data_IF_390413452716
#
_entry.id   IF_390413452716
#
_cell.length_a   1.000
_cell.length_b   1.000
_cell.length_c   1.000
_cell.angle_alpha   90.00
_cell.angle_beta   90.00
_cell.angle_gamma   90.00
#
_symmetry.space_group_name_H-M   'P 1'
#
loop_
_entity.id
_entity.type
_entity.pdbx_description
1 polymer ?
#
# COMPACT_ATOMS: atom_id res chain seq x y z
N UNK A 1 46.34 -51.73 29.31
CA UNK A 1 46.65 -52.95 29.70
C UNK A 1 48.24 -53.41 29.94
N UNK A 2 48.20 -53.58 30.39
CA UNK A 2 49.92 -54.51 30.85
C UNK A 2 50.25 -55.87 30.06
N UNK A 3 51.29 -55.61 29.00
CA UNK A 3 51.97 -56.56 28.33
C UNK A 3 53.17 -56.87 28.96
N UNK A 4 53.58 -57.65 30.30
CA UNK A 4 54.98 -58.49 30.56
C UNK A 4 55.89 -58.88 28.95
N UNK A 5 56.80 -58.93 28.88
CA UNK A 5 57.85 -59.86 27.97
C UNK A 5 58.33 -60.88 29.29
N UNK A 6 58.01 -62.02 28.94
CA UNK A 6 58.82 -63.67 29.79
C UNK A 6 59.72 -63.67 28.63
N UNK A 7 60.80 -63.43 29.71
CA UNK A 7 61.89 -64.53 29.25
C UNK A 7 62.11 -65.88 29.65
N UNK A 8 62.33 -66.15 28.63
CA UNK A 8 62.49 -67.81 28.48
C UNK A 8 63.80 -67.92 27.95
N UNK A 9 65.05 -68.77 28.60
CA UNK A 9 66.51 -69.11 28.60
C UNK A 9 66.13 -70.63 29.08
N UNK A 10 65.93 -71.20 28.45
CA UNK A 10 66.93 -72.82 29.21
C UNK A 10 68.42 -73.05 28.95
N UNK A 11 69.54 -72.44 29.40
CA UNK A 11 69.63 -74.47 29.88
C UNK A 11 70.26 -75.04 28.81
N UNK A 12 70.98 -74.76 28.07
CA UNK A 12 71.83 -76.16 28.10
C UNK A 12 73.05 -76.46 28.69
N UNK A 13 72.76 -77.03 30.01
CA UNK A 13 73.65 -78.08 30.64
C UNK A 13 73.59 -79.10 30.05
N UNK A 14 74.53 -80.05 29.81
CA UNK A 14 75.02 -81.49 29.47
C UNK A 14 75.00 -81.78 28.18
N UNK A 15 76.62 -81.35 27.87
CA UNK A 15 76.61 -82.59 27.08
C UNK A 15 78.27 -82.87 27.39
N UNK A 16 79.00 -83.15 28.77
CA UNK A 16 79.76 -84.19 29.10
C UNK A 16 79.48 -85.40 29.30
N UNK A 17 79.54 -86.08 28.81
CA UNK A 17 79.70 -87.99 29.30
C UNK A 17 79.33 -88.93 28.06
N UNK A 18 81.09 -89.28 27.71
CA UNK A 18 80.94 -90.99 27.41
C UNK A 18 79.93 -91.31 26.08
N UNK A 19 80.76 -91.17 25.03
CA UNK A 19 81.13 -93.15 24.65
C UNK A 19 82.57 -92.63 23.70
N UNK A 20 83.13 -93.74 24.41
CA UNK A 20 83.93 -94.68 24.10
C UNK A 20 83.96 -95.31 22.31
N UNK A 21 84.71 -95.02 21.38
CA UNK A 21 85.19 -96.30 20.42
C UNK A 21 86.30 -95.55 19.75
N UNK A 22 87.76 -96.24 20.17
CA UNK A 22 88.68 -96.35 19.37
C UNK A 22 89.02 -95.92 17.80
N UNK A 23 89.73 -94.74 17.58
CA UNK A 23 90.48 -95.31 16.54
C UNK A 23 91.88 -94.52 16.92
N UNK A 24 93.05 -95.42 16.82
CA UNK A 24 94.03 -95.13 17.48
C UNK A 24 94.80 -93.92 16.31
N UNK A 25 95.30 -92.81 17.09
CA UNK A 25 95.78 -92.00 16.01
C UNK A 25 96.58 -90.88 16.83
N UNK A 26 98.37 -91.24 17.44
CA UNK A 26 98.61 -90.48 18.25
C UNK A 26 99.07 -89.01 17.16
N UNK A 27 99.36 -87.96 17.69
CA UNK A 27 100.16 -87.28 18.76
C UNK A 27 99.83 -85.81 18.80
N UNK A 28 100.58 -85.48 20.01
CA UNK A 28 100.91 -83.65 20.85
C UNK A 28 100.04 -83.09 21.58
N UNK A 29 99.97 -82.80 22.78
CA UNK A 29 99.34 -82.31 23.94
C UNK A 29 99.29 -80.63 23.47
N UNK A 30 98.60 -80.01 23.23
CA UNK A 30 98.49 -78.60 23.04
C UNK A 30 98.18 -78.25 24.13
N UNK A 31 98.97 -77.21 24.73
CA UNK A 31 98.65 -76.09 25.62
C UNK A 31 98.00 -76.38 26.46
N UNK A 32 97.15 -76.56 27.77
CA UNK A 32 96.65 -75.85 28.32
C UNK A 32 95.74 -74.46 28.34
N UNK A 33 96.93 -73.50 27.93
CA UNK A 33 96.67 -71.79 27.31
C UNK A 33 95.96 -71.76 26.28
N UNK A 34 96.30 -73.12 25.46
CA UNK A 34 94.98 -72.75 23.78
C UNK A 34 93.88 -72.98 23.99
N UNK A 35 93.77 -73.42 24.92
CA UNK A 35 91.72 -73.86 25.30
C UNK A 35 91.25 -72.68 25.90
N UNK A 36 92.09 -72.04 26.91
CA UNK A 36 91.64 -70.97 27.69
C UNK A 36 91.48 -69.57 26.43
N UNK A 37 92.28 -69.47 25.62
CA UNK A 37 92.18 -68.28 24.71
C UNK A 37 91.25 -68.32 23.99
N UNK A 38 90.76 -69.84 23.19
CA UNK A 38 89.52 -69.88 22.42
C UNK A 38 88.70 -69.54 23.04
N UNK A 39 88.72 -70.58 24.78
CA UNK A 39 87.43 -69.93 24.97
C UNK A 39 87.06 -68.36 25.12
N UNK A 40 88.00 -67.58 25.77
CA UNK A 40 87.77 -66.20 25.62
C UNK A 40 87.52 -65.79 24.52
N UNK A 41 88.07 -65.99 23.19
CA UNK A 41 87.87 -65.75 21.92
C UNK A 41 85.87 -66.18 21.69
N UNK A 42 85.78 -67.48 21.96
CA UNK A 42 84.43 -67.40 22.01
C UNK A 42 83.26 -66.86 22.34
N UNK A 43 83.49 -66.58 23.87
CA UNK A 43 83.22 -65.69 24.80
C UNK A 43 82.60 -64.03 24.47
N UNK A 44 83.70 -63.35 24.00
CA UNK A 44 84.22 -62.53 23.43
C UNK A 44 83.21 -62.67 21.99
N UNK A 45 83.11 -63.75 21.02
CA UNK A 45 82.31 -63.39 19.91
C UNK A 45 80.80 -63.36 20.19
N UNK A 46 80.77 -64.22 21.05
CA UNK A 46 79.27 -64.70 21.21
C UNK A 46 78.57 -63.00 22.42
N UNK A 47 79.50 -62.51 23.10
CA UNK A 47 79.12 -61.07 23.66
C UNK A 47 78.88 -60.04 22.67
N UNK A 48 79.97 -60.10 21.67
CA UNK A 48 79.34 -58.97 20.15
C UNK A 48 78.36 -59.71 19.52
N UNK A 49 77.65 -60.94 19.27
CA UNK A 49 77.02 -61.06 18.93
C UNK A 49 75.27 -60.51 19.33
N UNK A 50 75.88 -60.91 20.87
CA UNK A 50 74.71 -60.72 22.18
C UNK A 50 74.17 -59.54 21.69
N UNK A 51 75.38 -58.12 21.67
CA UNK A 51 75.37 -56.65 21.77
C UNK A 51 74.66 -56.13 20.20
N UNK A 52 75.09 -57.15 19.15
CA UNK A 52 74.14 -56.76 17.91
C UNK A 52 73.06 -57.06 17.61
N UNK A 53 72.62 -58.16 18.22
CA UNK A 53 71.37 -58.74 18.23
C UNK A 53 70.43 -57.64 19.18
N UNK A 54 71.03 -57.11 19.99
CA UNK A 54 70.19 -56.05 21.09
C UNK A 54 70.32 -54.67 20.23
N UNK A 55 70.86 -54.13 19.83
CA UNK A 55 71.47 -52.97 19.01
C UNK A 55 69.91 -53.38 17.56
N UNK A 56 70.04 -54.60 16.92
CA UNK A 56 68.73 -54.85 15.98
C UNK A 56 67.53 -54.38 16.28
N UNK A 57 67.23 -55.33 17.45
CA UNK A 57 65.74 -55.33 18.34
C UNK A 57 65.50 -53.22 18.70
N UNK A 58 66.31 -53.10 19.42
CA UNK A 58 66.04 -51.68 19.59
C UNK A 58 65.79 -50.88 18.33
N UNK A 59 66.37 -50.83 17.26
CA UNK A 59 66.54 -50.43 15.67
C UNK A 59 64.74 -51.11 14.78
N UNK A 60 64.99 -52.38 15.21
CA UNK A 60 63.54 -52.89 14.72
C UNK A 60 62.48 -52.17 15.17
N UNK A 61 62.52 -52.08 16.83
CA UNK A 61 61.68 -51.81 17.38
C UNK A 61 61.19 -49.63 16.99
N UNK A 62 62.15 -48.87 16.95
CA UNK A 62 62.12 -47.92 16.62
C UNK A 62 61.75 -47.68 15.57
N UNK A 63 61.76 -48.54 14.04
CA UNK A 63 61.80 -48.39 12.82
C UNK A 63 59.85 -48.89 12.86
N UNK A 64 59.52 -49.42 13.62
CA UNK A 64 58.11 -50.32 13.66
C UNK A 64 56.97 -48.89 14.68
N UNK A 65 57.50 -48.21 15.75
CA UNK A 65 57.03 -47.08 15.92
C UNK A 65 56.91 -45.53 15.23
N UNK A 66 57.90 -45.76 14.14
CA UNK A 66 58.01 -44.81 13.11
C UNK A 66 56.83 -44.94 12.37
N UNK A 67 56.65 -46.45 11.90
CA UNK A 67 55.90 -46.54 11.01
C UNK A 67 54.64 -46.88 11.20
N UNK A 68 54.36 -47.04 12.55
CA UNK A 68 53.44 -47.04 13.10
C UNK A 68 52.57 -45.75 13.51
N UNK A 69 53.53 -44.68 13.46
CA UNK A 69 53.02 -43.12 14.15
C UNK A 69 52.76 -42.21 12.06
N UNK A 70 53.56 -42.95 11.27
CA UNK A 70 53.03 -42.42 10.13
C UNK A 70 51.65 -43.38 9.48
N UNK A 71 51.56 -44.04 9.37
CA UNK A 71 49.80 -45.09 9.55
C UNK A 71 49.16 -44.28 10.34
N UNK A 72 49.58 -44.38 11.43
CA UNK A 72 48.26 -42.98 12.32
C UNK A 72 48.21 -42.09 11.88
N UNK A 73 49.35 -40.38 11.16
CA UNK A 73 49.00 -39.59 10.83
C UNK A 73 48.32 -39.78 9.39
N UNK A 74 48.34 -40.98 8.99
CA UNK A 74 47.78 -40.93 7.43
C UNK A 74 46.31 -41.04 7.47
N UNK A 75 46.23 -42.02 8.12
CA UNK A 75 44.98 -42.40 8.87
C UNK A 75 43.84 -41.55 9.74
N UNK A 76 44.45 -40.63 9.90
CA UNK A 76 43.41 -39.57 10.95
C UNK A 76 43.43 -38.39 9.97
N UNK A 77 44.17 -38.12 9.12
CA UNK A 77 44.34 -37.38 7.68
C UNK A 77 42.91 -37.71 6.94
N UNK A 78 43.45 -39.12 6.80
CA UNK A 78 41.96 -39.46 5.58
C UNK A 78 40.57 -39.18 6.52
N UNK A 79 40.60 -39.68 7.74
CA UNK A 79 39.39 -39.38 8.81
C UNK A 79 38.64 -38.07 8.63
N UNK A 80 39.58 -37.16 8.82
CA UNK A 80 39.06 -35.47 8.78
C UNK A 80 38.63 -35.18 7.12
N UNK A 81 39.41 -35.88 6.47
CA UNK A 81 38.48 -35.33 5.08
C UNK A 81 37.24 -36.18 4.68
N UNK A 82 36.87 -37.36 5.45
CA UNK A 82 35.75 -38.02 5.32
C UNK A 82 34.95 -37.43 6.28
N UNK A 83 34.95 -36.77 7.26
CA UNK A 83 33.96 -36.05 8.27
C UNK A 83 33.88 -34.52 7.65
N UNK A 84 34.73 -34.00 6.87
CA UNK A 84 33.98 -32.63 6.18
C UNK A 84 33.39 -33.37 4.66
N UNK A 85 33.64 -34.11 4.04
CA UNK A 85 32.47 -34.46 2.64
C UNK A 85 31.22 -35.09 3.49
N UNK A 86 31.14 -35.60 4.77
CA UNK A 86 30.06 -35.87 5.13
C UNK A 86 28.89 -34.43 6.00
N UNK A 87 30.21 -33.27 6.10
CA UNK A 87 29.22 -32.11 6.50
C UNK A 87 28.68 -31.58 5.07
N UNK A 88 29.49 -31.70 4.04
CA UNK A 88 28.95 -31.10 2.45
C UNK A 88 28.01 -31.99 2.02
N UNK A 89 27.92 -32.75 1.97
CA UNK A 89 26.35 -33.85 2.05
C UNK A 89 25.29 -33.44 3.02
N UNK A 90 25.56 -33.24 3.97
CA UNK A 90 24.57 -32.74 5.30
C UNK A 90 23.90 -31.69 4.96
N UNK A 91 24.63 -30.35 4.09
CA UNK A 91 24.30 -29.02 4.04
C UNK A 91 23.73 -29.28 2.65
N UNK A 92 23.97 -30.39 1.73
CA UNK A 92 23.11 -30.77 0.08
C UNK A 92 21.24 -30.97 0.58
N UNK A 93 21.61 -31.74 1.22
CA UNK A 93 20.29 -32.28 2.03
C UNK A 93 19.21 -31.16 2.27
N UNK A 94 19.91 -30.21 3.64
CA UNK A 94 19.18 -29.04 3.61
C UNK A 94 19.02 -28.39 2.68
N UNK A 95 19.73 -28.06 1.84
CA UNK A 95 19.72 -27.45 0.68
C UNK A 95 18.46 -28.03 -0.40
N UNK A 96 18.32 -28.99 -0.44
CA UNK A 96 17.36 -29.59 -1.31
C UNK A 96 15.85 -29.39 -0.70
N UNK A 97 15.94 -29.74 0.68
CA UNK A 97 14.77 -29.19 1.60
C UNK A 97 14.11 -27.75 1.40
N UNK A 98 14.94 -26.87 1.33
CA UNK A 98 14.92 -25.36 0.96
C UNK A 98 14.25 -25.08 -0.19
N UNK A 99 14.99 -25.96 -1.57
CA UNK A 99 14.93 -25.84 -3.01
C UNK A 99 13.13 -26.66 -3.10
N UNK A 100 13.21 -27.66 -2.20
CA UNK A 100 11.27 -27.58 -2.36
C UNK A 100 10.76 -27.15 -1.56
N UNK A 101 10.83 -26.42 -0.31
CA UNK A 101 10.05 -25.60 -0.11
C UNK A 101 9.65 -23.91 -1.27
N UNK A 102 10.65 -23.34 -1.26
CA UNK A 102 10.41 -22.71 -2.59
C UNK A 102 9.72 -23.50 -3.41
N UNK A 103 10.30 -24.13 -4.04
CA UNK A 103 8.97 -24.86 -5.31
C UNK A 103 7.96 -25.21 -4.82
N UNK A 104 7.35 -25.83 -3.83
CA UNK A 104 5.90 -25.28 -3.47
C UNK A 104 5.42 -24.26 -3.45
N UNK A 105 6.14 -23.33 -2.32
CA UNK A 105 5.65 -21.68 -2.29
C UNK A 105 5.34 -21.38 -3.63
N UNK A 106 6.24 -21.30 -4.72
CA UNK A 106 5.87 -21.09 -6.06
C UNK A 106 4.85 -21.63 -6.94
N UNK A 107 4.50 -23.21 -6.98
CA UNK A 107 3.00 -23.32 -7.19
C UNK A 107 2.16 -22.87 -6.12
N UNK A 108 2.67 -22.31 -5.42
CA UNK A 108 1.19 -21.62 -4.24
C UNK A 108 0.98 -20.24 -4.97
N UNK A 109 1.70 -19.57 -5.11
CA UNK A 109 1.61 -17.89 -5.60
C UNK A 109 1.33 -17.75 -6.82
N UNK A 110 1.75 -18.99 -7.77
CA UNK A 110 1.09 -18.75 -9.05
C UNK A 110 -0.55 -19.29 -9.08
N UNK A 111 -0.38 -20.22 -8.86
CA UNK A 111 -2.46 -20.64 -8.58
C UNK A 111 -2.92 -19.38 -8.04
N UNK A 112 -2.31 -18.51 -7.01
CA UNK A 112 -2.87 -17.09 -6.32
C UNK A 112 -2.83 -16.27 -7.32
N UNK A 113 -1.88 -15.66 -8.56
CA UNK A 113 -1.72 -14.79 -9.12
C UNK A 113 -3.08 -15.54 -10.02
N UNK A 114 -2.66 -16.63 -11.20
CA UNK A 114 -3.71 -17.61 -11.39
C UNK A 114 -5.44 -16.75 -11.31
N UNK A 115 -5.96 -17.34 -10.11
CA UNK A 115 -6.74 -16.53 -9.30
C UNK A 115 -7.34 -15.15 -9.50
N UNK A 116 -6.42 -14.00 -9.47
CA UNK A 116 -6.32 -12.83 -9.37
C UNK A 116 -6.72 -12.13 -11.10
N UNK A 117 -6.46 -12.74 -11.98
CA UNK A 117 -6.39 -12.45 -13.34
C UNK A 117 -7.56 -13.04 -13.50
N UNK A 118 -8.15 -14.37 -13.32
CA UNK A 118 -9.33 -14.55 -13.43
C UNK A 118 -10.37 -13.76 -12.89
N UNK A 119 -10.43 -13.02 -11.78
CA UNK A 119 -11.33 -11.96 -11.20
C UNK A 119 -10.92 -10.41 -11.70
N UNK A 120 -9.70 -10.23 -12.07
CA UNK A 120 -9.71 -9.22 -13.40
C UNK A 120 -10.56 -9.36 -14.63
N UNK A 121 -10.14 -10.08 -15.00
CA UNK A 121 -10.98 -10.72 -16.56
C UNK A 121 -12.90 -10.70 -15.92
N UNK A 122 -13.05 -11.24 -15.20
CA UNK A 122 -14.49 -11.01 -15.06
C UNK A 122 -14.84 -9.64 -14.58
N UNK A 123 -14.20 -8.47 -13.42
CA UNK A 123 -14.33 -7.31 -13.30
C UNK A 123 -14.43 -6.88 -14.49
N UNK A 124 -13.55 -6.67 -15.76
CA UNK A 124 -13.79 -6.22 -16.63
C UNK A 124 -14.91 -6.53 -17.85
N UNK A 125 -15.66 -8.02 -17.88
CA UNK A 125 -16.86 -8.23 -18.11
C UNK A 125 -17.56 -7.55 -17.79
N UNK A 126 -17.63 -7.63 -16.82
CA UNK A 126 -18.79 -6.71 -15.88
C UNK A 126 -18.89 -5.36 -16.16
N UNK A 127 -17.67 -4.56 -16.35
CA UNK A 127 -17.58 -3.07 -16.64
C UNK A 127 -18.07 -2.76 -18.16
N UNK A 128 -17.82 -3.95 -18.99
CA UNK A 128 -18.05 -3.97 -20.50
C UNK A 128 -19.21 -3.76 -20.44
N UNK A 129 -19.97 -4.56 -19.62
CA UNK A 129 -21.16 -4.76 -19.77
C UNK A 129 -22.10 -3.87 -19.17
N UNK A 130 -21.70 -2.88 -18.25
CA UNK A 130 -21.88 -1.66 -17.69
C UNK A 130 -22.16 -0.81 -18.00
N UNK A 131 -20.77 -0.65 -19.27
CA UNK A 131 -20.61 0.40 -20.58
C UNK A 131 -21.46 0.37 -21.28
N UNK A 132 -21.99 -1.07 -21.66
CA UNK A 132 -23.18 -0.85 -23.05
C UNK A 132 -24.58 -0.50 -22.30
N UNK A 133 -24.63 -1.40 -21.04
CA UNK A 133 -25.66 -0.74 -20.32
C UNK A 133 -26.03 1.06 -20.29
N UNK A 134 -24.75 2.03 -19.88
CA UNK A 134 -24.35 3.05 -19.99
C UNK A 134 -24.98 3.94 -20.96
N UNK A 135 -24.61 3.50 -22.42
CA UNK A 135 -24.95 3.21 -23.49
C UNK A 135 -25.98 3.38 -24.21
N UNK A 136 -27.02 2.00 -24.09
CA UNK A 136 -28.46 2.33 -24.14
C UNK A 136 -28.95 2.94 -22.89
N UNK A 137 -28.98 3.52 -22.03
CA UNK A 137 -29.16 4.53 -21.33
C UNK A 137 -29.09 5.92 -21.81
N UNK A 138 -28.24 6.35 -22.31
CA UNK A 138 -27.50 7.65 -22.95
C UNK A 138 -28.27 7.29 -24.33
N UNK A 139 -28.35 6.76 -25.29
CA UNK A 139 -29.33 6.32 -26.54
C UNK A 139 -31.01 6.39 -26.11
N UNK A 140 -31.32 6.33 -25.19
CA UNK A 140 -32.92 6.28 -24.56
C UNK A 140 -33.13 7.80 -24.13
N UNK A 141 -31.98 8.34 -23.42
CA UNK A 141 -32.28 9.48 -22.98
C UNK A 141 -31.97 10.75 -24.20
N UNK A 142 -31.27 10.51 -25.53
CA UNK A 142 -30.73 11.14 -26.77
C UNK A 142 -32.22 11.23 -27.55
N UNK A 143 -32.40 10.38 -27.57
CA UNK A 143 -34.16 9.78 -28.33
C UNK A 143 -35.26 10.53 -27.62
N UNK A 144 -35.32 10.16 -26.06
CA UNK A 144 -36.43 11.03 -25.48
C UNK A 144 -35.91 12.59 -25.71
N UNK A 145 -34.76 13.16 -25.61
CA UNK A 145 -33.98 14.42 -26.31
C UNK A 145 -34.51 15.08 -27.21
N UNK A 146 -34.56 13.99 -28.53
CA UNK A 146 -34.97 14.24 -29.94
C UNK A 146 -36.73 14.78 -29.60
N UNK A 147 -36.80 13.85 -29.68
CA UNK A 147 -38.91 14.25 -29.53
C UNK A 147 -39.30 15.29 -28.48
N UNK A 148 -38.66 15.60 -27.53
CA UNK A 148 -38.86 16.52 -26.54
C UNK A 148 -38.12 17.76 -27.12
N UNK A 149 -37.13 17.90 -27.77
CA UNK A 149 -36.79 18.99 -28.68
C UNK A 149 -37.88 19.34 -29.51
N UNK A 150 -38.33 18.25 -30.58
CA UNK A 150 -39.67 19.28 -31.60
C UNK A 150 -40.85 19.08 -30.89
N UNK A 151 -41.27 18.49 -29.46
CA UNK A 151 -42.08 19.42 -29.00
C UNK A 151 -41.96 20.73 -28.18
N UNK A 152 -41.07 21.53 -27.99
CA UNK A 152 -40.68 22.81 -27.82
C UNK A 152 -41.10 23.74 -28.52
N UNK A 153 -41.82 23.46 -29.59
CA UNK A 153 -42.49 24.68 -30.72
C UNK A 153 -43.76 25.21 -30.09
N UNK A 154 -44.22 24.42 -28.99
CA UNK A 154 -45.44 24.55 -28.25
C UNK A 154 -45.19 25.07 -27.16
N UNK A 155 -44.84 26.38 -26.47
CA UNK A 155 -44.45 26.88 -25.48
C UNK A 155 -45.08 26.30 -24.36
N UNK A 156 -44.23 26.71 -23.36
CA UNK A 156 -44.54 26.94 -21.94
C UNK A 156 -45.60 25.96 -20.86
N UNK A 157 -44.38 24.10 -21.41
CA UNK A 157 -44.34 23.95 -19.86
C UNK A 157 -42.42 23.54 -19.85
N UNK A 158 -42.52 22.96 -18.69
CA UNK A 158 -40.97 22.61 -18.33
C UNK A 158 -40.10 22.88 -17.67
N UNK A 159 -40.05 23.31 -16.40
CA UNK A 159 -38.96 22.60 -15.56
C UNK A 159 -39.11 21.70 -14.64
N UNK A 160 -40.89 21.58 -14.31
CA UNK A 160 -42.12 20.27 -13.05
C UNK A 160 -41.30 19.09 -13.90
N UNK A 161 -41.37 18.59 -15.93
CA UNK A 161 -40.94 17.32 -16.16
C UNK A 161 -40.06 17.07 -16.04
N UNK A 162 -38.63 17.66 -15.89
CA UNK A 162 -37.21 17.60 -15.64
C UNK A 162 -37.17 16.69 -13.97
N UNK A 163 -37.77 17.60 -13.33
CA UNK A 163 -37.43 17.29 -12.11
C UNK A 163 -38.53 15.93 -11.50
N UNK A 164 -39.67 15.95 -11.99
CA UNK A 164 -40.17 14.44 -11.94
C UNK A 164 -39.76 13.57 -12.63
N UNK A 165 -39.00 13.96 -14.16
CA UNK A 165 -38.25 12.49 -14.48
C UNK A 165 -36.62 12.25 -13.50
N UNK A 166 -36.13 13.49 -12.84
CA UNK A 166 -34.94 12.88 -11.75
C UNK A 166 -35.25 11.65 -10.68
N UNK A 167 -36.61 12.57 -10.33
CA UNK A 167 -36.77 11.96 -8.58
C UNK A 167 -37.92 10.42 -9.04
N UNK A 168 -37.91 10.18 -10.19
CA UNK A 168 -38.82 8.94 -10.89
C UNK A 168 -37.23 8.34 -11.23
N UNK A 169 -36.60 8.51 -12.19
CA UNK A 169 -34.92 7.83 -12.19
C UNK A 169 -34.13 7.39 -11.16
N UNK A 170 -33.98 8.01 -10.38
CA UNK A 170 -33.46 8.00 -8.92
C UNK A 170 -34.56 6.61 -8.33
N UNK A 171 -35.85 6.99 -7.96
CA UNK A 171 -36.59 5.95 -7.64
C UNK A 171 -36.48 4.94 -8.22
N UNK A 172 -36.41 4.62 -9.35
CA UNK A 172 -36.73 3.48 -10.25
C UNK A 172 -35.21 2.54 -9.86
N UNK A 173 -34.15 3.42 -10.15
CA UNK A 173 -32.51 3.11 -9.42
C UNK A 173 -32.52 2.07 -7.92
N UNK A 174 -33.33 2.91 -6.97
CA UNK A 174 -33.06 2.06 -5.57
C UNK A 174 -33.97 1.08 -5.79
N UNK A 175 -35.07 1.07 -6.02
CA UNK A 175 -35.94 0.08 -6.34
C UNK A 175 -35.59 -1.51 -7.24
N UNK A 176 -34.79 -0.92 -8.48
CA UNK A 176 -34.34 -2.02 -9.04
C UNK A 176 -32.91 -2.85 -8.18
N UNK A 177 -32.04 -2.02 -7.91
CA UNK A 177 -31.14 -2.26 -6.87
C UNK A 177 -31.28 -1.88 -5.71
N UNK A 178 -32.11 -2.97 -4.70
CA UNK A 178 -32.24 -2.89 -3.38
C UNK A 178 -31.23 -3.59 -2.49
N UNK A 179 -30.13 -3.56 -3.43
CA UNK A 179 -28.56 -3.97 -2.80
C UNK A 179 -27.85 -2.44 -2.43
N UNK A 180 -28.43 -1.30 -2.93
CA UNK A 180 -27.22 -0.14 -2.98
C UNK A 180 -27.67 0.50 -1.94
N UNK A 181 -26.78 0.58 -0.94
CA UNK A 181 -26.08 1.19 0.59
C UNK A 181 -25.67 2.49 0.38
N UNK A 182 -24.87 2.87 -0.52
CA UNK A 182 -24.13 4.13 -0.23
C UNK A 182 -24.40 4.51 -1.69
N UNK A 183 -24.90 6.24 -2.00
CA UNK A 183 -24.64 7.03 -2.42
C UNK A 183 -23.85 8.57 -2.39
N UNK A 184 -23.30 8.29 -3.93
CA UNK A 184 -22.31 9.15 -4.43
C UNK A 184 -23.21 10.35 -5.04
N UNK A 185 -23.35 11.71 -4.88
CA UNK A 185 -24.01 12.56 -5.46
C UNK A 185 -23.28 13.60 -6.31
N UNK A 186 -22.30 12.97 -7.52
CA UNK A 186 -21.54 13.96 -8.25
C UNK A 186 -22.29 14.71 -8.79
N UNK A 187 -21.36 16.09 -8.90
CA UNK A 187 -21.66 17.05 -10.09
C UNK A 187 -20.37 18.39 -9.79
N UNK A 188 -21.37 19.62 -10.23
CA UNK A 188 -20.62 21.05 -9.99
C UNK A 188 -21.29 21.50 -9.51
N UNK A 189 -20.69 22.84 -9.09
CA UNK A 189 -21.33 24.20 -8.20
C UNK A 189 -20.55 25.70 -8.21
N UNK A 190 -21.39 26.20 -7.52
CA UNK A 190 -20.61 27.40 -7.49
C UNK A 190 -19.73 27.72 -6.42
N UNK A 191 -18.62 28.03 -6.04
CA UNK A 191 -17.48 28.29 -4.91
C UNK A 191 -18.35 29.23 -3.67
N UNK A 192 -18.32 29.36 -2.44
CA UNK A 192 -18.40 30.04 -1.50
C UNK A 192 -16.86 30.85 -1.01
N UNK A 193 -16.58 32.31 -1.69
CA UNK A 193 -15.75 32.27 -0.99
C UNK A 193 -15.60 33.10 0.55
N UNK A 194 -13.92 33.10 1.11
CA UNK A 194 -14.26 33.50 2.31
C UNK A 194 -13.16 34.48 2.67
N UNK A 195 -13.45 35.72 2.38
CA UNK A 195 -12.64 36.80 2.41
C UNK A 195 -11.25 37.34 3.62
N UNK A 196 -11.76 36.35 4.94
CA UNK A 196 -10.77 36.74 5.90
C UNK A 196 -9.91 35.46 6.48
N UNK A 197 -10.54 34.10 6.02
CA UNK A 197 -9.79 33.03 6.60
C UNK A 197 -9.62 32.06 5.02
N UNK A 198 -8.05 31.99 4.74
CA UNK A 198 -7.89 31.06 3.71
C UNK A 198 -8.16 29.89 4.49
N UNK A 199 -7.85 29.03 4.97
CA UNK A 199 -8.68 27.64 5.14
C UNK A 199 -10.13 27.62 4.77
N UNK A 200 -10.95 28.47 5.15
CA UNK A 200 -12.61 28.11 4.36
C UNK A 200 -12.76 28.54 3.39
N UNK A 201 -11.35 29.32 2.72
CA UNK A 201 -11.73 29.52 1.16
C UNK A 201 -11.69 29.02 0.52
N UNK A 202 -12.78 29.09 -0.59
CA UNK A 202 -13.22 28.30 -2.15
C UNK A 202 -12.23 28.74 -2.98
N UNK A 203 -11.53 28.11 -3.62
CA UNK A 203 -11.38 29.08 -5.34
C UNK A 203 -12.16 27.86 -6.50
N UNK A 204 -11.77 28.81 -7.73
CA UNK A 204 -12.43 28.19 -8.98
C UNK A 204 -11.42 26.92 -9.04
N UNK A 205 -11.92 25.50 -9.43
CA UNK A 205 -11.06 24.00 -9.44
C UNK A 205 -10.74 23.20 -8.07
N UNK A 206 -11.34 24.09 -7.39
CA UNK A 206 -11.78 23.23 -5.68
C UNK A 206 -12.47 22.02 -6.04
N UNK A 207 -12.66 21.09 -5.01
CA UNK A 207 -14.01 20.29 -4.96
C UNK A 207 -13.90 20.37 -3.71
N UNK A 208 -15.54 20.51 -3.32
CA UNK A 208 -16.19 20.45 -2.50
C UNK A 208 -16.61 19.12 -2.04
N UNK A 209 -16.54 18.46 -0.88
CA UNK A 209 -17.18 17.18 -0.25
C UNK A 209 -18.05 17.76 1.01
N UNK A 210 -19.10 17.32 1.29
CA UNK A 210 -20.63 17.42 2.21
C UNK A 210 -20.05 16.47 3.46
N UNK A 211 -19.71 17.74 4.44
CA UNK A 211 -18.97 16.95 5.65
C UNK A 211 -19.79 18.11 6.60
N UNK A 212 -20.73 17.60 8.04
CA UNK A 212 -21.30 18.57 8.71
C UNK A 212 -20.53 19.53 9.45
N UNK A 213 -20.61 20.99 9.36
CA UNK A 213 -20.32 22.10 10.24
C UNK A 213 -20.18 21.38 11.56
N UNK A 214 -19.38 21.98 12.24
CA UNK A 214 -18.99 22.10 13.64
C UNK A 214 -20.26 22.45 14.61
N UNK A 215 -20.87 22.94 14.11
CA UNK A 215 -22.06 23.29 14.46
C UNK A 215 -23.74 22.53 14.41
N UNK A 216 -23.83 21.98 12.94
CA UNK A 216 -24.77 21.24 12.47
C UNK A 216 -24.63 19.95 12.02
N UNK A 217 -25.17 19.13 12.18
CA UNK A 217 -25.41 17.56 11.65
C UNK A 217 -25.57 17.64 10.44
N UNK A 218 -26.12 18.94 9.32
CA UNK A 218 -26.54 18.80 8.18
C UNK A 218 -25.03 18.71 6.82
N UNK A 219 -25.41 17.79 6.08
CA UNK A 219 -24.74 17.60 4.60
C UNK A 219 -25.34 18.76 3.48
N UNK A 220 -26.40 18.89 3.83
CA UNK A 220 -27.10 19.73 2.23
C UNK A 220 -28.24 20.70 3.19
N UNK A 221 -28.75 21.61 2.65
CA UNK A 221 -29.23 22.97 3.01
C UNK A 221 -30.10 23.22 1.59
N UNK A 222 -31.52 23.16 1.75
CA UNK A 222 -31.93 24.21 0.62
C UNK A 222 -32.92 25.09 1.97
N UNK A 223 -32.66 26.58 0.90
CA UNK A 223 -33.08 27.78 1.41
C UNK A 223 -35.03 27.88 0.70
N UNK A 224 -35.81 27.87 1.47
CA UNK A 224 -37.01 27.99 0.95
C UNK A 224 -37.51 29.15 1.18
N UNK A 225 -37.36 29.94 1.81
CA UNK A 225 -38.10 31.76 2.41
C UNK A 225 -36.85 31.98 2.78
N UNK A 226 -36.88 33.79 3.29
CA UNK A 226 -36.57 34.68 4.55
C UNK A 226 -37.11 35.06 5.18
N UNK A 227 -37.85 35.57 6.01
CA UNK A 227 -38.84 36.33 6.65
C UNK A 227 -37.59 37.72 7.77
N UNK A 228 -38.17 38.81 6.87
CA UNK A 228 -37.49 39.90 7.67
C UNK A 228 -38.28 40.49 9.28
N UNK A 229 -37.75 40.57 10.13
CA UNK A 229 -38.09 40.79 11.57
C UNK A 229 -38.27 42.66 11.55
N UNK A 230 -39.10 43.35 10.53
CA UNK A 230 -39.16 44.81 11.00
C UNK A 230 -38.29 45.55 12.39
N UNK A 231 -38.88 44.94 13.48
CA UNK A 231 -39.25 45.32 14.93
C UNK A 231 -36.88 44.94 15.28
N UNK A 232 -36.56 43.98 14.68
CA UNK A 232 -34.82 43.97 15.22
C UNK A 232 -34.43 44.02 14.19
N UNK A 233 -34.65 44.14 12.85
CA UNK A 233 -33.80 44.04 11.49
C UNK A 233 -33.12 42.78 11.28
N UNK A 234 -34.11 41.56 12.31
CA UNK A 234 -33.41 39.90 11.80
C UNK A 234 -33.75 39.49 10.85
N UNK A 235 -33.12 38.54 10.05
CA UNK A 235 -33.53 37.85 8.71
C UNK A 235 -33.07 36.42 9.36
N UNK A 236 -34.89 35.43 9.54
CA UNK A 236 -34.53 34.29 9.35
C UNK A 236 -35.31 33.92 8.73
N UNK A 237 -34.17 32.97 7.99
CA UNK A 237 -33.92 31.65 7.23
C UNK A 237 -34.61 30.87 7.21
N UNK A 238 -36.43 30.87 6.81
CA UNK A 238 -36.88 28.67 6.79
C UNK A 238 -35.99 27.96 5.82
N UNK A 239 -34.89 26.99 5.70
CA UNK A 239 -34.14 25.98 5.10
C UNK A 239 -35.05 24.50 5.44
N UNK A 240 -35.18 23.58 4.43
CA UNK A 240 -35.46 22.73 4.51
C UNK A 240 -33.55 22.03 4.26
N UNK A 241 -33.43 20.93 5.53
CA UNK A 241 -31.93 20.32 5.33
C UNK A 241 -32.59 18.94 5.46
N UNK A 242 -30.87 17.98 4.77
CA UNK A 242 -30.99 16.62 5.00
C UNK A 242 -29.59 16.30 5.82
N UNK A 243 -29.62 15.34 6.80
CA UNK A 243 -28.32 14.93 7.38
C UNK A 243 -28.56 12.96 6.99
N UNK A 244 -27.38 12.59 7.11
CA UNK A 244 -27.33 11.47 7.35
C UNK A 244 -27.72 10.28 8.91
N UNK A 245 -28.57 9.25 8.23
CA UNK A 245 -28.22 8.44 9.79
C UNK A 245 -27.02 7.73 9.81
N UNK A 246 -27.01 6.87 9.04
CA UNK A 246 -25.66 6.26 8.54
C UNK A 246 -24.57 7.42 7.91
N UNK A 247 -23.40 7.42 9.32
CA UNK A 247 -22.49 8.38 9.08
C UNK A 247 -21.28 7.71 8.24
N UNK A 248 -21.41 6.18 7.87
CA UNK A 248 -19.98 5.84 7.32
C UNK A 248 -19.35 6.22 6.60
N UNK A 249 -20.17 6.92 5.29
CA UNK A 249 -19.12 7.46 4.28
C UNK A 249 -18.53 9.26 4.78
N UNK A 250 -19.20 9.73 6.04
CA UNK A 250 -18.67 10.92 6.70
C UNK A 250 -17.41 10.55 7.23
N UNK A 251 -17.35 8.98 8.15
CA UNK A 251 -16.03 8.76 9.21
C UNK A 251 -15.20 8.59 7.89
N UNK A 252 -15.07 8.11 6.87
CA UNK A 252 -14.23 8.27 6.01
C UNK A 252 -13.69 9.24 5.05
N UNK A 253 -14.56 9.91 4.78
CA UNK A 253 -14.05 11.42 4.73
C UNK A 253 -13.54 12.07 5.50
N UNK A 254 -14.04 12.27 7.31
CA UNK A 254 -13.21 12.65 8.59
C UNK A 254 -11.41 11.74 8.45
N UNK A 255 -12.00 10.81 8.25
CA UNK A 255 -9.90 9.94 8.65
C UNK A 255 -9.37 10.58 6.83
N UNK A 256 -9.92 10.96 5.95
CA UNK A 256 -9.16 11.45 5.08
C UNK A 256 -8.73 12.73 5.18
N UNK A 257 -9.88 13.72 5.59
CA UNK A 257 -9.53 14.54 6.56
C UNK A 257 -8.21 15.27 7.15
N UNK A 258 -8.38 14.01 8.36
CA UNK A 258 -7.75 14.18 9.42
C UNK A 258 -6.19 13.54 9.25
N UNK A 259 -5.68 12.70 8.00
CA UNK A 259 -4.37 12.67 6.77
C UNK A 259 -4.26 14.06 6.83
N UNK A 260 -4.89 14.54 5.92
CA UNK A 260 -4.52 15.98 5.38
C UNK A 260 -3.86 17.22 6.69
N UNK A 261 -5.02 16.93 7.92
CA UNK A 261 -4.94 17.92 8.77
C UNK A 261 -3.85 17.92 9.82
N UNK A 262 -3.21 16.95 10.24
CA UNK A 262 -2.37 16.23 10.75
C UNK A 262 -0.69 16.51 10.55
N UNK A 263 -0.40 16.75 9.30
CA UNK A 263 0.96 16.90 9.25
C UNK A 263 1.71 18.34 9.11
N UNK A 264 2.65 18.59 9.76
CA UNK A 264 3.35 20.22 9.13
C UNK A 264 3.54 20.20 7.65
N UNK A 265 3.60 18.87 6.89
CA UNK A 265 3.82 18.60 5.58
C UNK A 265 2.39 17.70 5.26
N UNK A 266 1.05 18.22 4.75
CA UNK A 266 0.40 17.96 4.57
C UNK A 266 -0.12 16.90 3.51
N UNK A 267 -0.09 15.26 4.22
CA UNK A 267 -0.56 14.38 2.84
C UNK A 267 -1.96 14.39 2.09
N UNK A 268 -1.31 14.43 1.00
CA UNK A 268 -3.29 14.83 0.09
C UNK A 268 -3.11 13.54 -0.62
N UNK A 269 -3.78 12.47 0.17
CA UNK A 269 -4.05 11.18 -0.49
C UNK A 269 -4.92 11.29 -1.82
N UNK A 270 -5.85 11.85 -1.80
CA UNK A 270 -6.75 12.31 -2.82
C UNK A 270 -5.89 12.86 -4.32
N UNK A 271 -4.52 13.54 -3.83
CA UNK A 271 -4.28 13.88 -5.34
C UNK A 271 -3.42 12.79 -6.32
N UNK A 272 -3.19 12.00 -5.79
CA UNK A 272 -2.87 10.52 -6.82
C UNK A 272 -4.38 10.14 -7.52
N UNK A 273 -5.04 10.24 -7.14
CA UNK A 273 -6.30 9.74 -7.87
C UNK A 273 -6.80 11.15 -8.77
N UNK A 274 -6.82 12.41 -8.30
CA UNK A 274 -6.69 13.14 -9.46
C UNK A 274 -5.88 13.58 -10.25
N UNK A 275 -4.90 13.10 -10.18
CA UNK A 275 -3.67 13.12 -10.91
C UNK A 275 -3.56 12.26 -12.23
N UNK A 276 -4.14 11.01 -11.36
CA UNK A 276 -4.75 9.82 -12.34
C UNK A 276 -6.09 9.95 -13.40
N UNK A 277 -7.24 10.86 -12.83
CA UNK A 277 -8.05 11.09 -13.51
C UNK A 277 -8.07 12.38 -14.60
N UNK A 278 -7.14 13.10 -14.24
CA UNK A 278 -6.81 13.85 -14.88
C UNK A 278 -6.10 13.77 -16.06
N UNK A 279 -5.33 12.76 -16.12
CA UNK A 279 -4.18 12.16 -16.84
C UNK A 279 -5.47 11.31 -17.77
N UNK A 280 -6.00 10.48 -17.64
CA UNK A 280 -6.99 9.66 -18.35
C UNK A 280 -8.36 10.76 -18.93
N UNK A 281 -8.44 11.95 -18.71
CA UNK A 281 -9.35 12.63 -18.93
C UNK A 281 -8.75 13.37 -20.16
N UNK A 282 -7.19 13.97 -19.95
CA UNK A 282 -6.65 14.62 -21.49
C UNK A 282 -6.99 13.32 -22.72
N UNK A 283 -7.09 12.31 -22.94
CA UNK A 283 -7.35 11.55 -23.97
C UNK A 283 -9.28 11.38 -24.40
N UNK A 284 -9.76 12.27 -24.00
CA UNK A 284 -11.26 13.03 -24.31
C UNK A 284 -11.46 14.36 -24.93
N UNK A 285 -12.09 14.11 -25.89
CA UNK A 285 -12.30 15.24 -26.81
C UNK A 285 -12.75 16.12 -25.94
N UNK A 286 -13.37 16.22 -24.56
CA UNK A 286 -13.53 17.05 -24.05
C UNK A 286 -12.79 17.97 -23.05
N UNK A 287 -12.87 19.06 -22.97
CA UNK A 287 -11.87 19.87 -22.36
C UNK A 287 -12.37 19.79 -20.67
N UNK A 288 -11.67 18.76 -19.98
CA UNK A 288 -11.39 18.77 -18.60
C UNK A 288 -10.83 19.22 -17.76
N UNK A 289 -9.62 20.55 -18.49
CA UNK A 289 -8.95 21.63 -17.43
C UNK A 289 -9.58 22.36 -16.47
N UNK A 290 -8.31 22.19 -15.37
CA UNK A 290 -8.71 23.06 -14.08
C UNK A 290 -8.95 24.56 -14.93
N UNK A 291 -9.86 25.39 -14.81
CA UNK A 291 -10.00 27.16 -14.75
C UNK A 291 -8.33 27.40 -14.45
N UNK A 292 -8.02 28.60 -15.47
CA UNK A 292 -6.55 29.13 -15.61
C UNK A 292 -6.50 30.17 -13.86
N UNK A 293 -5.62 30.20 -12.79
CA UNK A 293 -5.83 30.67 -11.70
C UNK A 293 -6.05 32.33 -11.75
N UNK A 294 -5.61 33.36 -12.79
CA UNK A 294 -6.02 34.43 -13.35
C UNK A 294 -7.23 34.69 -14.01
N UNK A 295 -8.31 33.31 -13.93
CA UNK A 295 -9.91 33.30 -14.14
C UNK A 295 -10.28 33.39 -12.99
N UNK A 296 -9.44 32.89 -11.86
CA UNK A 296 -10.20 33.32 -10.11
C UNK A 296 -10.24 34.70 -9.51
N UNK A 297 -10.86 35.41 -9.58
CA UNK A 297 -11.04 36.90 -9.43
C UNK A 297 -11.92 37.07 -8.19
N UNK A 298 -11.46 37.19 -7.30
CA UNK A 298 -12.16 37.93 -5.89
C UNK A 298 -12.62 39.08 -5.99
N UNK A 299 -14.05 39.29 -5.91
CA UNK A 299 -14.56 41.07 -5.77
C UNK A 299 -15.12 41.12 -4.23
N UNK A 300 -14.94 42.16 -4.03
CA UNK A 300 -15.86 42.13 -2.43
C UNK A 300 -16.84 43.48 -2.59
N UNK A 301 -17.63 43.81 -2.09
CA UNK A 301 -19.13 44.64 -1.81
C UNK A 301 -18.59 45.21 -0.53
N UNK A 302 -18.57 46.43 -0.02
CA UNK A 302 -18.35 46.83 0.81
C UNK A 302 -19.53 47.14 1.40
N UNK A 303 -19.62 46.78 3.28
CA UNK A 303 -20.74 46.87 4.07
C UNK A 303 -21.60 47.21 4.44
N UNK A 304 -21.31 48.66 3.59
CA UNK A 304 -22.61 49.54 3.62
C UNK A 304 -23.62 49.43 2.02
N UNK A 305 -23.12 48.59 1.20
CA UNK A 305 -24.00 48.28 -0.06
C UNK A 305 -23.12 48.78 -0.99
N UNK A 306 -22.57 49.76 -1.06
CA UNK A 306 -21.94 50.66 -1.66
C UNK A 306 -21.41 49.62 -2.57
N UNK A 307 -21.55 49.53 -4.05
CA UNK A 307 -20.76 49.27 -5.24
C UNK A 307 -19.53 49.68 -5.77
N UNK A 308 -18.35 49.33 -5.22
CA UNK A 308 -17.05 49.75 -5.32
C UNK A 308 -16.74 48.01 -5.27
N UNK A 309 -16.86 47.73 -6.39
CA UNK A 309 -15.96 46.19 -6.84
C UNK A 309 -14.64 46.48 -6.43
N UNK A 310 -13.99 45.91 -5.22
CA UNK A 310 -12.35 45.77 -5.67
C UNK A 310 -12.37 44.38 -5.69
N UNK A 311 -11.33 44.46 -6.38
CA UNK A 311 -10.36 43.43 -6.54
C UNK A 311 -9.30 42.70 -5.88
N UNK A 312 -9.71 42.13 -4.88
CA UNK A 312 -8.93 41.57 -3.64
C UNK A 312 -8.30 40.26 -3.58
N UNK A 313 -6.64 40.35 -3.11
CA UNK A 313 -6.40 39.11 -3.42
C UNK A 313 -6.55 37.52 -2.60
N UNK A 314 -6.62 36.16 -2.86
CA UNK A 314 -7.14 35.13 -2.47
C UNK A 314 -6.65 35.68 -0.68
N UNK A 315 -7.06 35.24 0.04
CA UNK A 315 -6.20 35.07 1.53
C UNK A 315 -5.19 33.92 1.45
N UNK A 316 -4.19 34.30 2.19
CA UNK A 316 -2.67 33.75 2.28
C UNK A 316 -2.78 32.80 3.42
N UNK A 317 -2.09 31.82 3.37
CA UNK A 317 -1.59 31.19 4.74
C UNK A 317 -2.29 30.04 5.04
N UNK A 318 -3.01 29.13 4.18
CA UNK A 318 -3.67 28.11 4.66
C UNK A 318 -2.57 26.77 3.74
N UNK A 319 -2.25 25.90 4.63
CA UNK A 319 -1.13 24.83 4.76
C UNK A 319 -1.85 23.84 3.89
N UNK A 320 -2.86 23.53 3.65
CA UNK A 320 -3.66 22.65 2.56
C UNK A 320 -4.19 23.50 1.22
N UNK A 321 -3.86 24.58 1.07
CA UNK A 321 -3.53 25.50 0.06
C UNK A 321 -2.58 25.12 -0.91
N UNK A 322 -2.80 24.31 -2.04
CA UNK A 322 -1.77 24.80 -3.43
C UNK A 322 -2.32 25.19 -4.38
N UNK A 323 -1.20 26.96 -4.63
CA UNK A 323 -1.72 27.67 -5.73
C UNK A 323 -1.43 26.90 -7.14
N UNK A 324 -2.42 26.74 -8.46
CA UNK A 324 -2.72 26.24 -9.09
C UNK A 324 -3.31 24.62 -9.24
N UNK A 325 -3.35 24.22 -8.07
CA UNK A 325 -3.42 23.10 -7.62
C UNK A 325 -5.10 22.54 -7.12
N UNK A 326 -5.58 21.49 -7.66
CA UNK A 326 -7.26 21.30 -7.12
C UNK A 326 -7.33 21.04 -5.97
N UNK A 327 -7.36 21.63 -4.95
CA UNK A 327 -8.11 21.37 -3.44
C UNK A 327 -9.23 20.61 -3.33
N UNK A 328 -9.25 20.13 -2.01
CA UNK A 328 -10.48 19.47 -1.41
C UNK A 328 -10.90 20.13 -0.44
N UNK A 329 -12.39 20.68 -0.08
CA UNK A 329 -12.63 21.69 0.63
C UNK A 329 -13.38 20.68 1.49
N UNK A 330 -14.14 20.77 2.71
CA UNK A 330 -15.08 20.14 3.24
C UNK A 330 -16.03 21.35 3.90
N UNK A 331 -17.28 21.19 3.58
CA UNK A 331 -18.66 22.12 4.10
C UNK A 331 -20.02 21.54 3.78
N UNK A 332 -20.87 21.98 4.52
CA UNK A 332 -22.64 22.28 4.28
C UNK A 332 -22.70 22.74 2.58
N UNK A 333 -22.78 21.93 1.55
CA UNK A 333 -23.15 22.37 0.84
C UNK A 333 -25.11 22.72 0.49
N UNK A 334 -25.65 23.84 -0.29
CA UNK A 334 -26.60 24.38 -0.45
C UNK A 334 -27.61 24.39 -1.94
N UNK A 335 -29.05 24.98 -2.04
CA UNK A 335 -29.40 25.12 -2.93
C UNK A 335 -29.14 27.11 -2.43
N UNK A 336 -28.43 27.61 -3.62
CA UNK A 336 -28.50 29.03 -3.88
C UNK A 336 -29.53 29.73 -4.42
N UNK A 337 -30.31 29.34 -5.63
CA UNK A 337 -30.97 30.09 -6.30
C UNK A 337 -32.39 31.10 -6.09
N UNK A 338 -32.32 30.86 -5.00
CA UNK A 338 -33.67 31.81 -4.04
C UNK A 338 -33.14 32.94 -3.41
N UNK A 339 -31.48 33.13 -2.87
CA UNK A 339 -30.65 33.86 -2.13
C UNK A 339 -29.74 34.67 -3.11
N UNK A 340 -29.67 34.10 -4.28
CA UNK A 340 -28.92 34.49 -5.43
C UNK A 340 -28.78 35.87 -5.27
N UNK A 341 -30.18 36.68 -5.38
CA UNK A 341 -29.47 37.88 -5.63
C UNK A 341 -29.05 39.02 -5.38
N UNK A 342 -29.35 38.78 -3.57
CA UNK A 342 -28.52 39.87 -2.55
C UNK A 342 -26.84 39.20 -2.24
N UNK A 343 -25.92 39.96 -2.40
CA UNK A 343 -25.00 39.64 -1.84
C UNK A 343 -24.67 39.56 -0.42
N UNK A 344 -25.38 40.16 0.88
CA UNK A 344 -25.31 40.37 1.84
C UNK A 344 -26.23 39.40 2.02
N UNK A 345 -27.61 39.13 2.02
CA UNK A 345 -27.69 37.57 2.59
C UNK A 345 -27.53 36.65 2.11
N UNK A 346 -27.04 36.42 0.78
CA UNK A 346 -26.23 35.16 0.81
C UNK A 346 -25.04 34.83 1.61
N UNK A 347 -23.92 36.27 1.89
CA UNK A 347 -22.59 35.74 2.72
C UNK A 347 -23.04 35.55 4.09
N UNK A 348 -24.02 36.33 4.57
CA UNK A 348 -24.83 35.77 6.02
C UNK A 348 -25.39 34.44 6.23
N UNK A 349 -26.32 34.21 4.72
CA UNK A 349 -26.71 32.79 4.45
C UNK A 349 -25.65 31.44 4.99
N UNK A 350 -24.71 31.71 3.89
CA UNK A 350 -23.57 30.96 4.03
C UNK A 350 -22.56 30.73 5.14
N UNK A 351 -22.42 32.45 5.81
CA UNK A 351 -21.71 31.88 7.01
C UNK A 351 -22.31 31.06 8.61
N UNK A 352 -23.90 32.04 8.39
CA UNK A 352 -24.84 31.17 8.94
C UNK A 352 -24.67 29.70 9.22
N UNK A 353 -25.05 28.86 7.69
CA UNK A 353 -25.38 27.52 8.08
C UNK A 353 -23.60 26.84 7.17
N UNK A 354 -22.79 27.19 7.61
CA UNK A 354 -21.52 26.20 6.81
C UNK A 354 -21.56 26.55 6.04
N UNK A 355 -22.09 27.34 4.85
CA UNK A 355 -22.05 26.78 2.98
C UNK A 355 -21.00 26.60 2.68
N UNK A 356 -20.18 26.07 1.89
CA UNK A 356 -18.94 26.25 1.01
C UNK A 356 -19.31 25.67 -0.80
N UNK A 357 -20.58 24.96 -0.79
CA UNK A 357 -20.75 25.43 -2.38
C UNK A 357 -22.18 25.50 -2.54
N UNK A 358 -22.81 25.93 -3.36
CA UNK A 358 -24.03 26.06 -3.93
C UNK A 358 -24.11 25.04 -5.23
N UNK A 359 -25.66 24.20 -5.32
CA UNK A 359 -25.54 23.92 -6.56
C UNK A 359 -27.09 24.33 -6.67
N UNK A 360 -27.79 23.91 -7.79
CA UNK A 360 -29.03 24.09 -8.23
C UNK A 360 -30.39 22.78 -8.08
N UNK A 361 -29.56 21.79 -8.16
CA UNK A 361 -30.87 20.76 -8.40
C UNK A 361 -30.91 19.43 -7.32
N UNK A 362 -30.25 19.23 -6.04
CA UNK A 362 -30.13 18.26 -5.52
C UNK A 362 -30.96 17.58 -4.32
N UNK A 363 -31.58 18.68 -4.24
CA UNK A 363 -32.96 18.28 -2.87
C UNK A 363 -34.00 17.88 -3.67
N UNK A 364 -34.39 17.49 -5.03
CA UNK A 364 -35.03 16.73 -5.76
C UNK A 364 -34.71 14.80 -5.35
N UNK A 365 -33.04 15.17 -5.76
CA UNK A 365 -32.47 13.44 -5.40
C UNK A 365 -32.71 13.30 -3.91
N UNK A 366 -32.73 14.05 -2.85
CA UNK A 366 -32.50 13.88 -1.54
C UNK A 366 -33.89 13.72 -1.50
N UNK A 367 -35.15 13.70 -2.04
CA UNK A 367 -36.42 13.37 -1.43
C UNK A 367 -36.26 12.45 -1.65
N UNK A 368 -36.04 12.12 -3.18
CA UNK A 368 -36.46 10.56 -3.67
C UNK A 368 -35.60 9.98 -2.30
N UNK A 369 -34.12 9.97 -2.21
CA UNK A 369 -33.32 9.06 -1.20
C UNK A 369 -34.29 9.09 0.03
N UNK A 370 -34.29 10.27 0.45
CA UNK A 370 -35.35 9.90 1.86
C UNK A 370 -36.45 9.40 2.05
N UNK A 371 -37.67 9.18 0.59
CA UNK A 371 -38.73 8.54 0.66
C UNK A 371 -38.34 7.03 0.55
N UNK A 372 -37.18 6.54 -0.17
CA UNK A 372 -36.62 5.36 -0.38
C UNK A 372 -35.49 4.51 1.26
N UNK A 373 -35.77 5.72 2.22
CA UNK A 373 -35.13 5.48 3.39
C UNK A 373 -33.72 5.13 3.03
N UNK A 374 -32.72 5.72 1.75
CA UNK A 374 -31.66 5.66 1.62
C UNK A 374 -30.93 6.75 2.52
N UNK A 375 -30.19 5.93 3.55
CA UNK A 375 -30.01 7.45 5.07
C UNK A 375 -28.94 7.37 4.47
N UNK A 376 -27.43 7.05 3.88
CA UNK A 376 -26.12 6.81 3.40
C UNK A 376 -25.70 7.80 2.06
N UNK A 377 -25.58 8.76 1.68
CA UNK A 377 -25.21 9.75 1.01
C UNK A 377 -23.65 10.86 1.50
N UNK A 378 -23.45 10.92 0.11
CA UNK A 378 -22.62 11.83 0.02
C UNK A 378 -22.64 12.88 -1.06
N UNK A 379 -22.39 13.79 -1.15
CA UNK A 379 -22.55 15.04 -2.23
C UNK A 379 -21.12 16.04 -2.51
N UNK A 380 -20.31 15.67 -3.62
CA UNK A 380 -19.19 16.08 -4.18
C UNK A 380 -19.51 16.79 -5.78
N UNK A 381 -19.25 18.40 -5.07
CA UNK A 381 -18.77 18.99 -6.16
C UNK A 381 -17.61 19.60 -6.66
N UNK A 382 -17.53 19.70 -7.87
CA UNK A 382 -16.37 20.43 -8.28
C UNK A 382 -16.55 21.99 -8.90
N UNK A 383 -15.68 22.59 -8.71
CA UNK A 383 -16.12 24.09 -8.74
C UNK A 383 -15.90 25.33 -9.89
N UNK A 384 -15.70 24.87 -10.99
CA UNK A 384 -16.16 25.73 -12.25
C UNK A 384 -16.13 27.11 -12.43
N UNK A 385 -17.12 27.17 -11.47
CA UNK A 385 -17.59 28.82 -11.49
C UNK A 385 -17.75 29.52 -10.18
N UNK A 386 -17.18 30.42 -9.90
CA UNK A 386 -17.32 31.49 -8.99
C UNK A 386 -18.75 31.91 -8.37
N UNK A 387 -19.05 32.32 -7.83
CA UNK A 387 -20.11 33.05 -7.46
C UNK A 387 -19.74 34.63 -8.14
N UNK A 388 -19.88 34.94 -8.95
CA UNK A 388 -19.50 36.30 -9.18
C UNK A 388 -20.70 37.19 -8.89
N UNK A 389 -20.01 37.82 -7.15
CA UNK A 389 -21.37 38.99 -7.07
C UNK A 389 -21.59 39.72 -8.61
N UNK A 390 -22.80 40.06 -8.82
CA UNK A 390 -23.00 40.51 -10.02
C UNK A 390 -22.55 41.87 -10.13
N UNK A 391 -21.73 41.91 -11.03
CA UNK A 391 -20.80 42.72 -11.69
C UNK A 391 -21.59 43.66 -13.11
N UNK A 392 -22.43 44.69 -12.32
CA UNK A 392 -23.14 45.26 -13.42
C UNK A 392 -21.82 45.54 -14.54
N UNK A 393 -22.12 44.90 -15.76
CA UNK A 393 -21.42 45.21 -17.05
C UNK A 393 -22.81 45.85 -17.95
N UNK A 394 -23.35 46.77 -17.85
CA UNK A 394 -24.70 47.69 -18.68
C UNK A 394 -25.90 46.70 -18.59
N UNK A 395 -26.72 47.63 -17.78
CA UNK A 395 -28.12 47.22 -17.49
C UNK A 395 -28.51 45.73 -17.07
N UNK A 396 -27.67 44.69 -17.46
CA UNK A 396 -28.25 43.41 -16.89
C UNK A 396 -27.28 42.99 -15.46
N UNK A 397 -28.22 42.81 -14.66
CA UNK A 397 -27.61 41.43 -13.74
C UNK A 397 -27.68 40.39 -14.15
N UNK A 398 -26.56 40.07 -14.67
CA UNK A 398 -26.29 38.51 -14.82
C UNK A 398 -26.39 37.67 -13.48
N UNK A 399 -27.89 36.85 -13.56
CA UNK A 399 -27.43 36.01 -12.42
C UNK A 399 -26.73 35.02 -12.48
N UNK A 400 -26.08 33.95 -11.89
CA UNK A 400 -25.63 32.57 -11.64
C UNK A 400 -25.84 32.28 -13.32
N UNK A 401 -25.03 31.47 -13.86
CA UNK A 401 -25.08 31.58 -15.41
C UNK A 401 -25.80 30.41 -16.05
N UNK A 402 -26.33 31.22 -16.50
CA UNK A 402 -27.65 29.98 -17.50
C UNK A 402 -26.68 29.58 -18.46
N UNK A 403 -25.47 29.47 -18.37
CA UNK A 403 -25.10 29.00 -19.58
C UNK A 403 -24.35 27.29 -18.94
N UNK A 404 -25.48 26.33 -19.65
CA UNK A 404 -25.51 24.99 -19.79
C UNK A 404 -23.91 24.43 -20.10
N UNK A 405 -23.07 23.93 -19.21
CA UNK A 405 -22.25 23.37 -19.47
C UNK A 405 -22.59 21.85 -20.90
#
# INVERSE_FOLDING_TARGET
MLILPILVLPVIHGFLLENNHSVVGQTKPSSPYLKISAFLDEKNRLQQATERIAQNTVQLRHDMDTNLAVLSSQLLQKFNVLEQKLGEVKQLDETQKELALIQHNHVTLEQKYNRLINSYEQLKRENDLLHVEFQLIKNVSISTSKELSDLKHLGAIQPLQDISNIQQSVQYLLSTFSKVQHVFLVGVGGSVPDYEDASKHVILGDIVISLPSQERSWLYVHFQKIEHTLRTDEYKFNVKHWACADDTLQKVVEKIRKVTDSSPDPERPLDIYLEEASERLKAEESSFHRPFINTDRLYYTNPDGTVTVVEVQHPSGDKNYIEGRTNVRFGTISNGMNIATDGKLRKTFARLYGIKAYDLDTDAILESLDGNRNESFLIIRGLPITQMEAVKSGNHIVPWPRQRI
#
